data_IF_969751297765
#
_entry.id   IF_969751297765
#
_cell.length_a   1.000
_cell.length_b   1.000
_cell.length_c   1.000
_cell.angle_alpha   90.00
_cell.angle_beta   90.00
_cell.angle_gamma   90.00
#
_symmetry.space_group_name_H-M   'P 1'
#
loop_
_entity.id
_entity.type
_entity.pdbx_description
1 polymer ?
#
# COMPACT_ATOMS: atom_id res chain seq x y z
N UNK A 1 -20.96 -8.41 18.45
CA UNK A 1 -19.12 -7.74 18.30
C UNK A 1 -19.04 -8.93 17.97
N UNK A 2 -17.34 -9.35 17.24
CA UNK A 2 -16.47 -10.08 17.24
C UNK A 2 -15.89 -9.70 18.16
N UNK A 3 -15.72 -10.85 19.20
CA UNK A 3 -14.15 -10.38 20.24
C UNK A 3 -13.57 -11.36 19.85
N UNK A 4 -13.20 -11.95 19.00
CA UNK A 4 -12.15 -13.30 18.11
C UNK A 4 -10.80 -12.39 17.40
N UNK A 5 -9.86 -12.47 18.63
CA UNK A 5 -8.77 -11.90 17.86
C UNK A 5 -8.21 -13.19 16.75
N UNK A 6 -7.40 -12.74 15.98
CA UNK A 6 -6.82 -13.36 14.94
C UNK A 6 -5.77 -13.10 14.32
N UNK A 7 -4.47 -13.85 14.27
CA UNK A 7 -3.01 -13.99 13.91
C UNK A 7 -2.95 -13.30 12.15
N UNK A 8 -3.58 -12.25 11.80
CA UNK A 8 -3.53 -11.71 10.26
C UNK A 8 -1.68 -11.84 9.57
N UNK A 9 -1.85 -12.39 8.45
CA UNK A 9 -0.56 -12.21 7.67
C UNK A 9 -0.96 -11.86 6.44
N UNK A 10 -0.54 -10.60 5.79
CA UNK A 10 -0.99 -9.85 4.24
C UNK A 10 -0.03 -10.96 3.67
N UNK A 11 -0.84 -11.19 2.28
CA UNK A 11 0.33 -11.42 1.03
C UNK A 11 1.55 -10.40 0.70
N UNK A 12 1.41 -9.29 1.22
CA UNK A 12 2.49 -8.34 0.73
C UNK A 12 2.09 -7.35 2.02
N UNK A 13 3.25 -6.49 2.15
CA UNK A 13 3.16 -4.80 2.16
C UNK A 13 3.52 -4.09 1.15
N UNK A 14 2.57 -2.50 1.77
CA UNK A 14 2.79 -1.56 0.48
C UNK A 14 3.54 -0.58 1.61
N UNK A 15 4.28 -0.20 0.84
CA UNK A 15 4.87 1.66 1.31
C UNK A 15 5.40 2.29 0.46
N UNK A 16 4.82 3.61 1.26
CA UNK A 16 5.53 4.83 0.51
C UNK A 16 6.79 5.59 1.15
N UNK A 17 7.43 6.29 0.48
CA UNK A 17 8.74 6.07 0.35
C UNK A 17 8.98 7.50 1.62
N UNK A 18 8.19 7.95 2.51
CA UNK A 18 8.99 8.78 3.39
C UNK A 18 8.22 8.14 4.57
N UNK A 19 7.41 7.00 4.52
CA UNK A 19 7.04 5.85 5.24
C UNK A 19 7.75 4.63 5.53
N UNK A 20 8.27 4.42 4.47
CA UNK A 20 8.79 3.02 3.86
C UNK A 20 10.32 2.75 4.11
N UNK A 21 11.16 4.26 4.11
CA UNK A 21 12.64 4.61 4.47
C UNK A 21 13.14 4.02 5.66
N UNK A 22 12.38 4.86 6.89
CA UNK A 22 12.59 4.18 7.87
C UNK A 22 12.97 2.53 8.03
N UNK A 23 11.84 1.53 7.50
CA UNK A 23 12.01 0.13 7.44
C UNK A 23 12.86 -0.36 7.07
N UNK A 24 13.28 0.06 6.14
CA UNK A 24 14.39 -0.22 4.98
C UNK A 24 15.10 -0.02 5.41
N UNK A 25 15.78 1.34 6.28
CA UNK A 25 16.96 1.66 7.64
C UNK A 25 16.99 0.45 8.28
N UNK A 26 16.03 0.40 9.38
CA UNK A 26 16.10 -0.74 10.22
C UNK A 26 16.20 -2.11 9.86
N UNK A 27 15.82 -2.54 8.53
CA UNK A 27 16.49 -3.96 7.97
C UNK A 27 17.69 -3.72 7.41
N UNK A 28 18.51 -2.47 6.98
CA UNK A 28 19.77 -2.51 7.10
C UNK A 28 21.02 -2.19 8.49
N UNK A 29 20.19 -2.14 9.09
CA UNK A 29 20.62 -1.77 10.50
C UNK A 29 20.73 -3.50 11.45
N UNK A 30 19.62 -4.07 10.92
CA UNK A 30 19.61 -5.73 11.42
C UNK A 30 20.91 -6.22 11.07
N UNK A 31 20.94 -6.21 9.45
CA UNK A 31 21.91 -7.11 8.44
C UNK A 31 23.52 -6.29 9.61
N UNK A 32 23.37 -5.30 9.44
CA UNK A 32 24.82 -4.72 9.83
C UNK A 32 25.04 -5.48 11.57
N UNK A 33 24.08 -5.61 12.26
CA UNK A 33 24.01 -6.69 14.03
C UNK A 33 24.42 -7.86 13.17
N UNK A 34 23.91 -8.77 12.62
CA UNK A 34 24.02 -9.67 12.41
C UNK A 34 25.26 -9.93 11.64
N UNK A 35 26.31 -8.96 11.19
CA UNK A 35 27.07 -9.13 10.86
C UNK A 35 28.69 -9.42 11.82
N UNK A 36 27.96 -7.97 12.54
CA UNK A 36 28.94 -8.19 13.91
C UNK A 36 29.01 -9.28 14.72
N UNK A 37 27.78 -9.92 14.65
CA UNK A 37 27.87 -11.34 15.51
C UNK A 37 28.35 -12.43 14.28
N UNK A 38 29.52 -12.26 13.17
CA UNK A 38 30.19 -13.26 12.72
C UNK A 38 28.82 -14.11 12.18
N UNK A 39 27.37 -13.64 11.44
CA UNK A 39 26.51 -14.25 11.10
C UNK A 39 26.10 -13.91 9.86
N UNK A 40 25.47 -14.34 8.50
CA UNK A 40 25.17 -14.27 7.23
C UNK A 40 24.28 -13.12 7.40
N UNK A 41 24.82 -11.68 6.90
CA UNK A 41 23.61 -10.77 6.91
C UNK A 41 22.53 -10.97 5.85
N UNK A 42 22.82 -11.75 5.07
CA UNK A 42 21.93 -12.15 3.78
C UNK A 42 20.45 -12.66 4.60
N UNK A 43 20.66 -13.05 5.65
CA UNK A 43 19.70 -13.72 6.45
C UNK A 43 18.00 -13.13 6.72
N UNK A 44 18.88 -11.61 6.80
CA UNK A 44 17.97 -10.85 6.73
C UNK A 44 17.30 -10.28 5.40
N UNK A 45 16.21 -10.55 5.50
CA UNK A 45 15.54 -10.18 4.02
C UNK A 45 13.89 -9.93 4.51
N UNK A 46 13.41 -9.77 3.46
CA UNK A 46 11.45 -9.19 3.70
C UNK A 46 11.20 -10.68 3.36
N UNK A 47 10.21 -10.89 4.12
CA UNK A 47 9.65 -12.75 3.98
C UNK A 47 8.41 -12.23 3.10
N UNK A 48 7.75 -11.57 3.44
CA UNK A 48 6.42 -11.13 2.32
C UNK A 48 7.04 -9.70 1.31
N UNK A 49 6.42 -10.24 0.28
CA UNK A 49 6.45 -8.97 -0.85
C UNK A 49 6.29 -8.02 -0.41
N UNK A 50 7.38 -6.96 -0.82
CA UNK A 50 7.52 -5.48 -0.43
C UNK A 50 7.50 -4.61 -1.56
N UNK A 51 6.58 -3.71 -1.72
CA UNK A 51 6.50 -2.74 -3.01
C UNK A 51 6.43 -1.69 -2.26
N UNK A 52 7.78 -0.74 -2.45
CA UNK A 52 8.19 0.88 -2.21
C UNK A 52 7.59 1.28 -3.25
N UNK A 53 6.25 2.20 -2.94
CA UNK A 53 6.25 3.72 -4.02
C UNK A 53 6.79 4.75 -3.96
N UNK A 54 7.69 5.49 -4.65
CA UNK A 54 8.30 6.80 -4.47
C UNK A 54 7.12 7.59 -5.02
N UNK A 55 6.31 8.35 -4.12
CA UNK A 55 4.96 9.01 -3.73
C UNK A 55 4.93 10.43 -3.81
N UNK A 56 4.35 11.17 -3.87
CA UNK A 56 4.21 12.88 -3.58
C UNK A 56 5.83 13.55 -3.95
N UNK A 57 6.70 13.29 -3.93
CA UNK A 57 7.74 13.98 -4.14
C UNK A 57 8.65 14.55 -5.46
N UNK A 58 7.78 14.26 -6.82
CA UNK A 58 7.74 15.01 -7.68
C UNK A 58 7.34 16.61 -7.90
N UNK A 59 8.22 17.18 -7.81
CA UNK A 59 7.33 19.07 -7.45
C UNK A 59 7.81 19.50 -8.77
N UNK A 60 6.18 20.26 -9.28
CA UNK A 60 6.44 21.05 -10.30
C UNK A 60 6.94 22.30 -10.02
N UNK A 61 8.22 22.32 -10.73
CA UNK A 61 9.19 23.88 -10.61
C UNK A 61 9.09 24.17 -12.11
N UNK A 62 8.88 23.27 -13.12
CA UNK A 62 8.31 23.90 -14.54
C UNK A 62 6.90 23.12 -14.97
N UNK A 63 6.31 24.13 -15.71
CA UNK A 63 4.93 24.13 -16.24
C UNK A 63 4.84 24.47 -17.63
N UNK A 64 3.65 23.70 -18.28
CA UNK A 64 3.13 24.55 -19.70
C UNK A 64 4.09 24.39 -20.93
N UNK A 65 5.19 23.38 -20.66
CA UNK A 65 5.87 23.01 -22.13
C UNK A 65 5.80 21.80 -21.80
N UNK A 66 6.07 20.96 -22.93
CA UNK A 66 6.26 19.45 -23.50
C UNK A 66 7.10 18.69 -22.50
N UNK A 67 8.16 19.44 -22.11
CA UNK A 67 9.30 19.12 -21.55
C UNK A 67 9.45 18.94 -19.83
N UNK A 68 8.16 19.67 -19.56
CA UNK A 68 8.06 19.84 -18.06
C UNK A 68 8.10 19.05 -17.08
N UNK A 69 7.66 17.56 -17.60
CA UNK A 69 7.61 16.45 -16.71
C UNK A 69 9.16 15.93 -16.68
N UNK A 70 10.05 15.46 -17.71
CA UNK A 70 10.95 15.41 -17.77
C UNK A 70 11.98 15.86 -16.85
N UNK A 71 12.25 17.45 -16.87
CA UNK A 71 12.59 18.38 -16.71
C UNK A 71 12.26 17.99 -14.83
N UNK A 72 10.91 18.55 -14.43
CA UNK A 72 10.87 17.92 -12.99
C UNK A 72 11.26 16.71 -12.19
N UNK A 73 11.25 15.72 -12.70
CA UNK A 73 11.79 14.30 -12.76
C UNK A 73 12.75 14.62 -12.31
N UNK A 74 13.93 14.90 -13.32
CA UNK A 74 15.39 15.49 -13.08
C UNK A 74 15.78 16.56 -11.93
N UNK A 75 15.54 16.95 -11.86
CA UNK A 75 15.20 17.88 -10.58
C UNK A 75 14.60 17.14 -9.31
N UNK A 76 13.92 16.30 -9.32
CA UNK A 76 13.62 14.96 -8.48
C UNK A 76 14.89 14.66 -7.80
N UNK A 77 15.34 13.60 -8.90
CA UNK A 77 16.64 12.44 -8.80
C UNK A 77 18.02 13.68 -8.44
N UNK A 78 17.80 15.15 -8.94
CA UNK A 78 19.04 15.96 -8.37
C UNK A 78 19.01 16.08 -7.04
N UNK A 79 17.76 16.98 -5.85
CA UNK A 79 17.46 16.77 -4.85
C UNK A 79 17.34 15.83 -4.11
N UNK A 80 16.98 14.45 -4.35
CA UNK A 80 16.83 13.52 -3.35
C UNK A 80 17.87 12.40 -3.46
N UNK A 81 18.85 13.04 -4.61
CA UNK A 81 20.12 11.79 -4.90
C UNK A 81 20.33 10.98 -3.89
N UNK A 82 20.87 11.12 -2.37
CA UNK A 82 20.91 10.26 -1.49
C UNK A 82 20.16 9.29 -1.06
N UNK A 83 18.99 9.75 -1.17
CA UNK A 83 17.50 8.76 -0.88
C UNK A 83 17.46 7.58 -1.59
N UNK A 84 17.25 7.69 -2.72
CA UNK A 84 17.08 7.16 -4.09
C UNK A 84 18.47 6.16 -4.37
N UNK A 85 19.92 6.64 -3.84
CA UNK A 85 20.82 5.38 -3.85
C UNK A 85 20.54 4.39 -2.90
N UNK A 86 19.87 5.03 -1.56
CA UNK A 86 19.97 3.99 -0.93
C UNK A 86 18.73 2.89 -0.91
N UNK A 87 17.48 3.47 -1.24
CA UNK A 87 16.85 2.64 -1.91
C UNK A 87 17.03 1.85 -2.75
N UNK A 88 17.90 2.55 -4.15
CA UNK A 88 18.03 1.32 -5.13
C UNK A 88 19.32 0.46 -4.56
N UNK A 89 19.81 0.63 -3.26
CA UNK A 89 20.99 -0.29 -3.23
C UNK A 89 19.63 -1.30 -2.20
N UNK A 90 19.04 -1.11 -1.43
CA UNK A 90 17.78 -2.05 -1.00
C UNK A 90 17.06 -2.48 -1.96
N UNK A 91 17.03 -2.43 -2.75
CA UNK A 91 16.15 -3.10 -3.65
C UNK A 91 17.51 -4.24 -4.58
N UNK A 92 18.48 -3.79 -4.66
CA UNK A 92 19.61 -5.08 -5.05
C UNK A 92 20.11 -5.88 -4.03
N UNK A 93 19.85 -5.41 -2.52
CA UNK A 93 20.54 -6.34 -1.66
C UNK A 93 18.87 -7.22 -0.97
N UNK A 94 18.07 -6.77 -1.19
CA UNK A 94 16.55 -7.34 -0.32
C UNK A 94 16.04 -8.08 -1.19
N UNK A 95 15.94 -9.57 -1.40
CA UNK A 95 14.90 -10.02 -1.47
C UNK A 95 13.35 -9.89 -1.26
N UNK A 96 12.49 -10.17 -2.68
CA UNK A 96 11.15 -9.75 -2.39
C UNK A 96 10.96 -8.46 -1.99
N UNK A 97 12.08 -7.28 -2.23
CA UNK A 97 11.86 -5.82 -2.33
C UNK A 97 11.70 -5.88 -3.61
N UNK A 98 10.92 -4.72 -4.15
CA UNK A 98 10.44 -3.54 -5.20
C UNK A 98 10.25 -1.89 -4.93
N UNK A 99 10.74 -1.46 -5.89
CA UNK A 99 10.91 -0.24 -5.69
C UNK A 99 10.32 0.29 -7.21
N UNK A 100 8.63 1.03 -7.31
CA UNK A 100 8.35 2.25 -8.04
C UNK A 100 9.19 3.67 -8.00
N UNK A 101 9.64 3.89 -8.80
CA UNK A 101 10.88 5.05 -9.03
C UNK A 101 9.56 6.58 -9.21
N UNK A 102 9.83 6.96 -8.86
CA UNK A 102 9.91 8.87 -8.68
C UNK A 102 8.83 9.08 -10.36
N UNK A 103 7.65 9.77 -10.60
CA UNK A 103 7.34 10.15 -12.04
C UNK A 103 6.39 8.58 -12.32
N UNK A 104 6.29 7.64 -11.56
CA UNK A 104 5.27 6.54 -12.05
C UNK A 104 4.40 7.10 -12.05
N UNK A 105 3.38 7.69 -11.25
CA UNK A 105 2.24 7.85 -10.58
C UNK A 105 2.11 7.92 -9.18
N UNK A 106 0.97 8.22 -8.25
CA UNK A 106 0.61 8.19 -6.82
C UNK A 106 0.44 6.99 -6.60
N UNK A 107 0.69 6.03 -5.40
CA UNK A 107 0.55 4.98 -4.88
C UNK A 107 -0.73 4.41 -5.02
N UNK A 108 -1.92 5.25 -4.52
CA UNK A 108 -3.17 4.70 -4.45
C UNK A 108 -3.96 5.16 -5.68
N UNK A 109 -3.42 5.62 -6.45
CA UNK A 109 -4.49 5.80 -7.74
C UNK A 109 -3.90 4.96 -8.96
N UNK A 110 -3.16 5.28 -9.77
CA UNK A 110 -2.67 4.04 -10.93
C UNK A 110 -1.44 3.36 -10.34
N UNK A 111 -0.84 3.08 -9.81
CA UNK A 111 -0.06 2.53 -8.99
C UNK A 111 -1.00 0.83 -8.88
N UNK A 112 -2.31 1.03 -7.64
CA UNK A 112 -2.87 0.04 -6.91
C UNK A 112 -3.46 -0.60 -8.42
N UNK A 113 -3.50 -0.72 -9.86
CA UNK A 113 -4.02 -1.19 -10.51
C UNK A 113 -2.84 -2.27 -10.57
N UNK A 114 -1.92 -1.97 -10.68
CA UNK A 114 -0.70 -2.44 -11.47
C UNK A 114 0.08 -3.59 -10.59
N UNK A 115 0.24 -3.13 -9.35
CA UNK A 115 0.58 -3.47 -8.15
C UNK A 115 0.09 -4.73 -8.06
N UNK A 116 -1.50 -4.35 -8.21
CA UNK A 116 -2.52 -5.72 -7.40
C UNK A 116 -2.27 -6.52 -8.26
N UNK A 117 -2.79 -7.99 -7.93
CA UNK A 117 -2.25 -9.93 -8.69
C UNK A 117 -4.27 -10.08 -7.89
N UNK A 118 -4.82 -9.39 -6.85
CA UNK A 118 -5.93 -10.24 -6.94
C UNK A 118 -5.55 -11.59 -6.00
N UNK A 119 -5.16 -12.47 -6.56
CA UNK A 119 -4.77 -14.06 -6.47
C UNK A 119 -3.10 -14.17 -6.73
N UNK A 120 -2.65 -14.76 -5.47
CA UNK A 120 -1.23 -14.62 -5.49
C UNK A 120 -1.04 -16.41 -5.48
N UNK A 121 0.51 -16.92 -5.70
CA UNK A 121 0.36 -18.11 -6.19
C UNK A 121 1.90 -18.23 -5.08
N UNK A 122 2.11 -19.40 -4.80
CA UNK A 122 3.51 -19.38 -3.86
C UNK A 122 3.78 -20.96 -4.03
N UNK A 123 5.29 -21.24 -4.70
CA UNK A 123 5.44 -22.86 -4.02
C UNK A 123 5.93 -23.33 -2.52
N UNK A 124 5.47 -23.77 -1.78
CA UNK A 124 6.15 -23.99 -0.64
C UNK A 124 6.60 -25.78 -0.33
N UNK A 125 7.54 -25.94 -0.16
CA UNK A 125 7.95 -27.33 -0.44
C UNK A 125 7.60 -28.18 -1.69
N UNK A 126 6.45 -29.26 -1.54
CA UNK A 126 6.37 -29.87 -2.62
C UNK A 126 5.07 -29.18 -3.17
N UNK A 127 4.11 -28.25 -2.56
CA UNK A 127 2.92 -27.83 -2.37
C UNK A 127 2.60 -26.57 -3.28
N UNK A 128 1.66 -26.29 -4.26
CA UNK A 128 1.35 -25.21 -4.54
C UNK A 128 -0.03 -24.33 -4.11
N UNK A 129 0.33 -23.24 -3.73
CA UNK A 129 -0.54 -22.66 -2.72
C UNK A 129 -1.30 -21.37 -3.84
N UNK A 130 -2.74 -21.14 -3.91
CA UNK A 130 -3.21 -20.56 -4.21
C UNK A 130 -3.68 -19.52 -3.02
N UNK A 131 -3.43 -18.28 -2.78
CA UNK A 131 -4.32 -17.38 -2.01
C UNK A 131 -4.45 -16.03 -2.55
N UNK A 132 -6.02 -14.84 -2.15
CA UNK A 132 -5.81 -13.67 -2.21
C UNK A 132 -5.05 -12.96 -1.93
N UNK A 133 -4.61 -11.53 -3.02
CA UNK A 133 -3.93 -10.28 -2.29
C UNK A 133 -4.66 -9.95 -1.32
N UNK A 134 -4.19 -9.49 -0.26
CA UNK A 134 -4.26 -8.85 1.18
C UNK A 134 -3.12 -8.20 1.10
N UNK A 135 -2.76 -7.33 1.82
CA UNK A 135 -1.99 -6.26 2.21
C UNK A 135 -2.13 -5.41 3.28
N UNK A 136 -1.04 -4.81 3.98
CA UNK A 136 -1.06 -3.96 4.97
C UNK A 136 -0.12 -2.86 4.64
N UNK A 137 -0.27 -1.70 4.45
CA UNK A 137 0.60 -0.22 4.06
C UNK A 137 0.65 0.60 5.16
N UNK A 138 1.70 1.47 4.77
CA UNK A 138 1.84 2.54 5.65
C UNK A 138 1.66 3.99 5.44
N UNK A 139 0.39 4.15 4.73
CA UNK A 139 -0.19 4.93 4.33
C UNK A 139 -1.56 4.92 4.71
N UNK A 140 -2.54 6.60 5.00
CA UNK A 140 -3.48 6.93 5.02
C UNK A 140 -4.25 6.02 4.07
N UNK A 141 -4.16 6.65 2.73
CA UNK A 141 -4.99 5.91 1.31
C UNK A 141 -4.89 4.11 1.55
N UNK A 142 -4.06 3.53 2.29
CA UNK A 142 -4.01 2.21 2.13
C UNK A 142 -5.71 1.13 1.93
N UNK A 143 -6.16 1.71 2.48
CA UNK A 143 -7.91 1.10 2.54
C UNK A 143 -8.47 1.23 0.70
N UNK A 144 -7.80 2.06 0.22
CA UNK A 144 -8.55 2.69 -1.19
C UNK A 144 -8.24 1.39 -2.33
N UNK A 145 -7.25 0.18 -2.36
CA UNK A 145 -7.09 -1.00 -2.62
C UNK A 145 -8.20 -2.15 -2.92
N UNK A 146 -8.87 -1.65 -1.73
CA UNK A 146 -10.26 -1.99 -1.46
C UNK A 146 -11.32 -2.01 -2.60
N UNK A 147 -10.91 -1.27 -3.52
CA UNK A 147 -11.88 -1.07 -4.76
C UNK A 147 -11.24 -1.68 -5.66
N UNK A 148 -10.52 -2.66 -5.63
CA UNK A 148 -10.34 -3.80 -6.57
C UNK A 148 -10.23 -4.56 -5.77
N UNK A 149 -10.96 -5.06 -4.83
CA UNK A 149 -11.50 -6.47 -3.86
C UNK A 149 -10.30 -6.76 -3.37
N UNK A 150 -9.32 -6.16 -3.00
CA UNK A 150 -7.99 -6.36 -2.53
C UNK A 150 -8.09 -5.97 -1.04
N UNK A 151 -8.23 -6.60 -0.05
CA UNK A 151 -8.10 -6.74 1.82
C UNK A 151 -6.69 -5.69 1.73
N UNK A 152 -7.10 -4.60 1.95
CA UNK A 152 -6.20 -3.41 2.40
C UNK A 152 -5.87 -2.87 3.37
N UNK A 153 -5.30 -3.16 4.42
CA UNK A 153 -5.68 -2.65 5.99
C UNK A 153 -4.40 -1.69 6.38
N UNK A 154 -4.68 0.02 6.98
CA UNK A 154 -3.57 0.70 7.09
C UNK A 154 -3.06 0.39 8.53
N UNK A 155 -1.94 0.46 8.62
CA UNK A 155 -0.72 0.00 10.18
C UNK A 155 0.32 1.23 10.06
N UNK A 156 0.62 1.32 11.45
CA UNK A 156 1.99 1.93 11.55
C UNK A 156 3.18 1.39 10.83
N UNK A 157 4.48 2.00 10.95
CA UNK A 157 5.67 1.72 10.53
C UNK A 157 6.06 0.48 10.59
N UNK A 158 6.28 0.48 12.04
CA UNK A 158 6.33 -0.79 13.22
C UNK A 158 5.87 -2.36 13.17
N UNK A 159 4.31 -2.08 12.61
CA UNK A 159 3.54 -3.04 12.38
C UNK A 159 3.95 -3.46 10.66
N UNK A 160 4.00 -2.70 9.84
CA UNK A 160 4.41 -3.16 8.43
C UNK A 160 5.53 -3.91 8.43
N UNK A 161 6.74 -3.20 9.05
CA UNK A 161 7.94 -3.78 9.15
C UNK A 161 7.89 -5.07 10.32
N UNK A 162 7.04 -5.69 11.05
CA UNK A 162 6.87 -6.69 11.52
C UNK A 162 6.09 -7.78 10.89
N UNK A 163 4.81 -7.46 9.58
CA UNK A 163 4.21 -8.02 8.24
C UNK A 163 5.52 -8.41 7.89
N UNK A 164 6.67 -7.46 7.68
CA UNK A 164 7.89 -7.59 6.71
C UNK A 164 8.98 -9.22 6.74
N UNK A 165 8.69 -9.15 7.96
CA UNK A 165 9.86 -9.94 8.80
C UNK A 165 8.38 -11.56 9.27
N UNK A 166 7.52 -11.60 8.67
CA UNK A 166 6.59 -12.86 8.93
C UNK A 166 6.32 -12.58 9.95
N UNK A 167 6.30 -11.41 10.80
CA UNK A 167 5.51 -11.62 12.14
C UNK A 167 3.53 -11.42 11.71
N UNK A 168 2.95 -12.24 12.25
CA UNK A 168 1.43 -11.96 12.35
C UNK A 168 1.52 -10.70 13.10
N UNK A 169 0.06 -9.94 12.30
CA UNK A 169 -0.84 -8.62 12.44
C UNK A 169 -2.00 -9.22 13.83
N UNK A 170 -1.51 -8.91 15.15
CA UNK A 170 -2.62 -9.18 15.89
C UNK A 170 -3.80 -8.09 15.30
N UNK A 171 -4.87 -8.57 15.05
CA UNK A 171 -6.43 -7.73 15.15
C UNK A 171 -7.76 -8.49 15.60
N UNK A 172 -8.66 -7.69 16.10
CA UNK A 172 -9.92 -8.33 15.93
C UNK A 172 -10.61 -8.71 14.53
N UNK A 173 -11.14 -9.40 14.55
CA UNK A 173 -12.17 -10.13 13.23
C UNK A 173 -13.18 -8.86 13.10
N UNK A 174 -12.69 -8.24 12.25
CA UNK A 174 -13.21 -6.59 11.72
C UNK A 174 -15.00 -6.89 11.96
N UNK A 175 -15.93 -6.22 12.09
CA UNK A 175 -17.51 -5.98 11.83
C UNK A 175 -17.68 -5.46 10.51
N UNK A 176 -18.39 -6.04 9.55
CA UNK A 176 -18.29 -5.93 7.84
C UNK A 176 -19.79 -5.14 7.93
N UNK A 177 -19.88 -3.44 7.72
CA UNK A 177 -20.89 -2.67 7.03
C UNK A 177 -20.65 -2.54 5.58
N UNK A 178 -22.50 -3.15 5.15
CA UNK A 178 -22.63 -2.64 4.28
C UNK A 178 -23.23 -1.51 3.78
N UNK A 179 -22.93 -0.94 2.44
CA UNK A 179 -23.48 0.47 2.09
C UNK A 179 -24.00 -0.03 0.73
N UNK A 180 -25.10 0.46 0.66
CA UNK A 180 -26.12 0.02 -0.30
C UNK A 180 -26.03 1.42 -1.38
N UNK A 181 -25.60 0.99 -2.63
CA UNK A 181 -25.58 2.26 -3.49
C UNK A 181 -27.07 2.27 -4.44
N UNK A 182 -27.65 2.84 -4.57
CA UNK A 182 -29.00 2.95 -5.41
C UNK A 182 -29.04 4.04 -5.97
N UNK A 183 -29.74 3.33 -7.45
CA UNK A 183 -30.16 4.44 -8.77
C UNK A 183 -28.44 5.26 -9.12
N UNK A 184 -28.58 6.36 -9.66
CA UNK A 184 -27.77 7.24 -10.12
C UNK A 184 -27.70 8.75 -9.52
N UNK A 185 -26.43 9.35 -9.28
CA UNK A 185 -26.64 10.65 -9.19
C UNK A 185 -27.58 11.33 -9.62
N UNK A 186 -28.17 12.44 -8.79
CA UNK A 186 -29.08 13.83 -9.96
C UNK A 186 -28.33 14.12 -10.65
N UNK A 187 -28.62 15.09 -11.77
CA UNK A 187 -28.14 15.54 -12.38
C UNK A 187 -27.51 17.19 -11.91
N UNK A 188 -26.64 17.62 -11.83
CA UNK A 188 -25.79 18.62 -11.06
C UNK A 188 -25.12 18.24 -9.73
N UNK A 189 -25.25 16.99 -9.98
CA UNK A 189 -23.71 16.64 -8.18
C UNK A 189 -23.09 16.10 -9.46
N UNK A 190 -21.81 16.15 -8.61
CA UNK A 190 -20.47 15.67 -8.56
C UNK A 190 -19.96 14.43 -7.93
N UNK A 191 -18.64 14.13 -8.54
CA UNK A 191 -18.51 12.87 -7.79
C UNK A 191 -17.88 13.19 -6.32
N UNK A 192 -17.50 15.02 -6.00
CA UNK A 192 -17.21 14.65 -4.82
C UNK A 192 -18.57 15.52 -3.88
N UNK A 193 -19.07 15.63 -4.36
CA UNK A 193 -20.92 15.47 -3.51
C UNK A 193 -21.12 14.04 -2.80
N UNK A 194 -20.60 13.17 -3.94
CA UNK A 194 -21.05 11.69 -3.73
C UNK A 194 -19.97 11.08 -2.50
N UNK A 195 -18.80 11.57 -2.65
CA UNK A 195 -17.82 11.24 -1.60
C UNK A 195 -17.56 12.11 -0.46
N UNK A 196 -18.44 13.21 -0.55
CA UNK A 196 -18.34 14.16 1.27
C UNK A 196 -19.64 13.41 1.59
N UNK A 197 -20.89 13.28 1.61
CA UNK A 197 -22.05 12.32 1.52
C UNK A 197 -22.00 10.76 2.61
N UNK A 198 -21.22 9.96 1.49
CA UNK A 198 -20.54 9.00 1.53
C UNK A 198 -20.14 8.78 3.05
N UNK A 199 -18.81 9.48 2.83
CA UNK A 199 -18.28 10.11 4.46
C UNK A 199 -18.51 10.26 5.38
N UNK A 200 -19.62 11.47 5.51
CA UNK A 200 -20.65 12.10 6.25
C UNK A 200 -21.00 10.78 6.98
N UNK A 201 -21.85 9.82 6.54
CA UNK A 201 -22.87 9.20 6.58
C UNK A 201 -22.02 8.24 7.06
N UNK A 202 -20.79 7.41 6.79
CA UNK A 202 -20.02 6.57 7.55
C UNK A 202 -19.47 6.79 8.53
N UNK A 203 -19.09 8.24 8.88
CA UNK A 203 -18.06 8.89 10.60
C UNK A 203 -19.82 9.04 11.53
N UNK A 204 -21.04 9.16 10.95
CA UNK A 204 -22.24 9.40 11.76
C UNK A 204 -22.63 8.25 12.21
N UNK A 205 -22.01 6.62 11.37
CA UNK A 205 -22.39 5.10 11.61
C UNK A 205 -21.46 5.00 12.63
N UNK A 206 -20.08 5.26 12.64
CA UNK A 206 -19.03 5.06 13.20
C UNK A 206 -18.16 3.93 12.80
N UNK A 207 -17.79 3.77 11.70
CA UNK A 207 -16.90 2.40 10.61
C UNK A 207 -15.55 2.64 11.18
N UNK A 208 -14.77 3.39 11.71
CA UNK A 208 -13.48 3.49 12.27
C UNK A 208 -13.43 1.73 13.16
N UNK A 209 -11.81 0.85 12.32
CA UNK A 209 -12.08 -0.45 12.66
C UNK A 209 -13.32 -1.27 11.81
N UNK A 210 -13.86 -1.33 11.31
CA UNK A 210 -14.52 -2.04 10.49
C UNK A 210 -14.24 -1.83 9.18
N UNK A 211 -14.76 -2.63 8.18
CA UNK A 211 -15.04 -3.01 6.51
C UNK A 211 -16.44 -2.56 5.97
N UNK A 212 -15.94 -1.31 5.41
CA UNK A 212 -17.09 -1.18 4.04
C UNK A 212 -17.14 -2.02 2.91
N UNK A 213 -18.19 -2.20 2.94
CA UNK A 213 -18.58 -3.13 1.88
C UNK A 213 -19.41 -2.29 1.05
N UNK A 214 -19.33 -2.05 -0.56
CA UNK A 214 -19.96 -0.86 -1.39
C UNK A 214 -20.88 -2.39 -2.01
N UNK A 215 -22.23 -1.83 -2.33
CA UNK A 215 -23.18 -2.64 -2.80
C UNK A 215 -24.18 -2.23 -3.66
N UNK A 216 -25.29 -3.07 -4.21
CA UNK A 216 -26.18 -2.56 -5.07
C UNK A 216 -26.01 -2.21 -6.88
N UNK A 217 -27.45 -1.72 -6.70
CA UNK A 217 -27.20 -0.97 -8.35
C UNK A 217 -26.97 0.10 -8.83
N UNK A 218 -27.07 1.08 -7.65
CA UNK A 218 -26.04 2.34 -8.09
C UNK A 218 -24.36 2.07 -8.42
N UNK A 219 -23.78 1.07 -8.06
CA UNK A 219 -22.57 0.78 -8.16
C UNK A 219 -21.99 0.65 -10.21
N UNK A 220 -23.20 0.34 -10.45
CA UNK A 220 -23.10 0.12 -11.96
C UNK A 220 -22.95 1.78 -12.62
N UNK A 221 -23.24 2.34 -12.22
CA UNK A 221 -23.50 4.15 -12.70
C UNK A 221 -22.38 4.43 -12.31
N UNK A 222 -21.35 4.15 -11.56
CA UNK A 222 -20.07 4.85 -10.95
C UNK A 222 -19.21 4.82 -12.26
N UNK A 223 -18.38 5.15 -12.56
CA UNK A 223 -17.50 5.68 -14.00
C UNK A 223 -16.30 4.76 -12.54
N UNK A 224 -15.16 4.76 -13.24
CA UNK A 224 -13.63 4.66 -12.07
C UNK A 224 -12.99 5.95 -12.27
N UNK A 225 -13.87 6.70 -13.27
CA UNK A 225 -12.83 8.29 -13.30
C UNK A 225 -13.66 9.55 -12.53
#
# INVERSE_FOLDING_TARGET
>A
KSNTEIAYRPARVLLQDYTGIPAVADLAAMREAVKEKNKDPNSINPLSAVDLVIDHSVQVDKSAKADSFEKNVDMEFKRNNERYSFLKWGQQAFNNFRIVPPGTGICHQVNLEYLSKVVWTENFEKDYYIFPDTLVGTDSHTTMVNGLSVLGWGVGGIEAEAGMLGQPISMLIPEVIGFEMKNKLPEGTTATDLVLTVVKMLRDKGVVGKFVEFYGEGLKNLTLA
#
